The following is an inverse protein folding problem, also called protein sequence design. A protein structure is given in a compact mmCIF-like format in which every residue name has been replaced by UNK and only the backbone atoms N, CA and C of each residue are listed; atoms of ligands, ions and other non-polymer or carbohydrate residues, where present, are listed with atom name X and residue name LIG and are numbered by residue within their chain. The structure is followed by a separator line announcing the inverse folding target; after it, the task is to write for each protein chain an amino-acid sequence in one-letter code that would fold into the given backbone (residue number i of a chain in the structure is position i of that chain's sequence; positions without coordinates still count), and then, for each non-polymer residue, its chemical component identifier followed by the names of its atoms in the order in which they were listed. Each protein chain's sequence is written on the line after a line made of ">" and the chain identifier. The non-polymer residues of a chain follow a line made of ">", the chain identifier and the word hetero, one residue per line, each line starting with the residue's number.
data_IF_133486679418
#
_entry.id   IF_133486679418
#
_cell.length_a   1.000
_cell.length_b   1.000
_cell.length_c   1.000
_cell.angle_alpha   90.00
_cell.angle_beta   90.00
_cell.angle_gamma   90.00
#
_symmetry.space_group_name_H-M   'P 1'
#
loop_
_entity.id
_entity.type
_entity.pdbx_description
1 polymer ?
#
# COMPACT_ATOMS: atom_id res chain seq x y z
N UNK A 1 -26.91 -17.77 16.93
CA UNK A 1 -25.61 -17.70 17.57
C UNK A 1 -25.30 -16.43 16.88
N UNK A 2 -25.03 -15.50 17.06
CA UNK A 2 -24.41 -14.05 16.92
C UNK A 2 -23.14 -14.08 17.03
N UNK A 3 -22.66 -14.15 15.70
CA UNK A 3 -21.17 -14.06 15.68
C UNK A 3 -21.16 -13.26 16.19
N UNK A 4 -19.78 -13.35 17.42
CA UNK A 4 -18.70 -12.01 17.62
C UNK A 4 -18.11 -11.30 16.64
N UNK A 5 -17.89 -10.39 16.26
CA UNK A 5 -17.21 -9.26 15.27
C UNK A 5 -15.84 -10.03 15.82
N UNK A 6 -15.17 -10.64 14.31
CA UNK A 6 -14.09 -10.78 14.38
C UNK A 6 -13.20 -9.35 14.20
N UNK A 7 -12.54 -9.11 15.61
CA UNK A 7 -11.42 -7.90 15.48
C UNK A 7 -10.67 -8.35 14.71
N UNK A 8 -10.14 -7.54 13.57
CA UNK A 8 -9.03 -7.65 12.53
C UNK A 8 -8.09 -6.50 13.55
N UNK A 9 -6.97 -7.63 14.45
CA UNK A 9 -6.20 -6.39 15.07
C UNK A 9 -5.04 -5.84 14.12
N UNK A 10 -4.99 -4.63 14.58
CA UNK A 10 -3.64 -3.55 13.78
C UNK A 10 -2.47 -4.07 14.43
N UNK A 11 -1.63 -4.22 13.38
CA UNK A 11 0.21 -4.83 13.62
C UNK A 11 0.76 -3.27 13.59
N UNK A 12 -0.08 -2.34 12.54
CA UNK A 12 0.48 -1.11 12.51
C UNK A 12 0.11 -0.02 12.04
N UNK A 13 -0.27 1.42 12.50
CA UNK A 13 -0.58 2.18 12.13
C UNK A 13 0.47 3.17 11.68
N UNK A 14 0.11 3.97 10.45
CA UNK A 14 0.81 5.18 10.22
C UNK A 14 0.23 6.18 10.30
N UNK A 15 0.87 7.52 10.21
CA UNK A 15 0.35 8.70 10.21
C UNK A 15 1.40 9.42 9.60
N UNK A 16 1.09 11.08 8.87
CA UNK A 16 2.06 12.01 8.83
C UNK A 16 3.41 12.43 9.33
N UNK A 17 3.10 12.05 10.75
CA UNK A 17 4.26 11.90 11.43
C UNK A 17 5.58 11.25 11.40
N UNK A 18 5.11 9.99 10.60
CA UNK A 18 6.57 8.76 10.29
C UNK A 18 6.74 8.89 8.57
N UNK A 19 8.06 9.60 8.76
CA UNK A 19 8.38 9.79 7.30
C UNK A 19 8.49 8.48 6.54
N UNK A 20 7.83 8.37 5.71
CA UNK A 20 8.01 7.82 4.10
C UNK A 20 9.73 7.58 3.53
N UNK A 21 9.79 6.44 3.53
CA UNK A 21 10.96 5.56 2.76
C UNK A 21 11.98 6.55 1.48
N UNK A 22 10.66 6.46 0.61
CA UNK A 22 10.80 7.04 -0.14
C UNK A 22 10.89 9.10 -0.18
N UNK A 23 11.78 10.14 -0.72
CA UNK A 23 12.40 11.14 -0.15
C UNK A 23 11.06 12.44 -1.37
N UNK A 24 10.71 11.87 -2.47
CA UNK A 24 9.46 12.23 -3.22
C UNK A 24 8.50 12.49 -2.82
N UNK A 25 8.01 11.85 -1.76
CA UNK A 25 6.44 11.84 -1.02
C UNK A 25 6.25 13.34 0.08
N UNK A 26 5.54 14.03 0.12
CA UNK A 26 5.39 15.37 0.71
C UNK A 26 4.18 15.15 1.50
N UNK A 27 4.49 15.89 2.71
CA UNK A 27 3.22 15.98 3.65
C UNK A 27 2.47 17.13 3.02
N UNK A 28 0.80 16.88 2.85
CA UNK A 28 -0.33 17.82 2.61
C UNK A 28 -1.40 17.59 2.66
N UNK A 29 -1.87 18.34 4.23
CA UNK A 29 -3.34 18.16 4.70
C UNK A 29 -3.84 16.90 5.34
N UNK A 30 -3.09 16.15 5.97
CA UNK A 30 -2.82 14.96 6.90
C UNK A 30 -3.03 13.48 5.86
N UNK A 31 -2.17 14.20 4.87
CA UNK A 31 -2.07 13.29 3.59
C UNK A 31 -0.64 12.76 3.25
N UNK A 32 0.06 11.96 2.71
CA UNK A 32 1.29 12.11 1.78
C UNK A 32 0.91 12.43 0.25
N UNK A 33 1.50 12.90 0.13
CA UNK A 33 1.46 13.12 -2.16
C UNK A 33 2.72 13.19 -2.61
N UNK A 34 2.23 11.91 -3.64
CA UNK A 34 3.43 11.74 -4.53
C UNK A 34 2.67 12.47 -6.02
N UNK A 35 4.09 12.81 -6.61
CA UNK A 35 3.80 13.40 -7.53
C UNK A 35 4.70 12.91 -8.43
N UNK A 36 3.79 12.22 -9.43
CA UNK A 36 3.78 11.11 -10.16
C UNK A 36 4.06 11.67 -11.69
N UNK A 37 5.31 11.50 -12.04
CA UNK A 37 5.73 11.89 -13.29
C UNK A 37 6.07 11.02 -14.43
N UNK A 38 5.91 9.77 -13.77
CA UNK A 38 7.02 8.47 -14.91
C UNK A 38 5.99 7.21 -13.90
N UNK A 39 6.89 6.14 -14.07
CA UNK A 39 5.84 4.87 -13.57
C UNK A 39 7.11 4.63 -12.43
N UNK A 40 6.43 4.72 -11.44
CA UNK A 40 7.48 4.40 -10.42
C UNK A 40 6.87 3.61 -8.87
N UNK A 41 7.61 2.90 -7.99
CA UNK A 41 7.33 2.75 -7.12
C UNK A 41 7.48 3.44 -5.71
N UNK A 42 6.77 3.91 -5.43
CA UNK A 42 6.81 4.82 -4.04
C UNK A 42 7.10 3.74 -2.65
N UNK A 43 8.07 4.10 -2.08
CA UNK A 43 8.33 3.10 -0.89
C UNK A 43 7.65 4.16 0.23
N UNK A 44 7.11 3.44 0.86
CA UNK A 44 5.90 4.35 2.22
C UNK A 44 6.97 4.07 3.41
N UNK A 45 6.66 2.57 3.98
CA UNK A 45 7.19 1.98 4.78
C UNK A 45 7.82 0.64 4.77
N UNK A 46 8.45 0.35 6.24
CA UNK A 46 8.83 -0.97 6.13
C UNK A 46 8.06 -1.32 7.96
N UNK A 47 8.13 -2.57 8.10
CA UNK A 47 7.59 -3.41 9.50
C UNK A 47 8.51 -4.19 9.19
N UNK A 48 9.76 -4.29 10.16
CA UNK A 48 10.37 -5.27 10.40
C UNK A 48 9.93 -6.63 11.56
N UNK A 49 10.32 -7.13 11.87
CA UNK A 49 9.45 -8.48 12.53
C UNK A 49 8.14 -8.82 12.96
N UNK A 50 7.68 -8.49 12.22
CA UNK A 50 5.82 -8.04 12.16
C UNK A 50 5.34 -9.30 13.52
N UNK A 51 5.67 -10.11 13.72
CA UNK A 51 5.81 -11.63 14.64
C UNK A 51 4.34 -12.14 14.23
N UNK A 52 3.65 -12.66 12.71
CA UNK A 52 2.95 -13.11 12.43
C UNK A 52 3.19 -14.56 11.47
N UNK A 53 1.84 -15.48 11.65
CA UNK A 53 2.09 -16.53 10.98
C UNK A 53 0.59 -17.15 10.79
N UNK A 54 0.91 -18.31 9.75
CA UNK A 54 -0.76 -18.54 9.41
C UNK A 54 -1.98 -17.82 9.74
N UNK A 55 -2.10 -16.87 8.79
CA UNK A 55 -2.98 -15.76 8.76
C UNK A 55 -2.80 -15.11 8.03
N UNK A 56 -3.66 -14.18 7.21
CA UNK A 56 -3.85 -13.16 6.43
C UNK A 56 -2.95 -11.57 6.94
N UNK A 57 -2.40 -11.42 5.99
CA UNK A 57 -2.21 -9.39 6.47
C UNK A 57 -2.88 -9.01 5.16
N UNK A 58 -3.15 -8.01 6.06
CA UNK A 58 -3.71 -6.78 5.21
C UNK A 58 -2.89 -5.38 5.35
N UNK A 59 -2.75 -4.99 4.21
CA UNK A 59 -2.16 -3.50 3.48
C UNK A 59 -3.48 -2.58 3.26
N UNK A 60 -4.03 -1.83 4.27
CA UNK A 60 -5.21 -0.64 4.40
C UNK A 60 -4.41 0.20 3.75
N UNK A 61 -5.60 1.16 2.88
CA UNK A 61 -4.94 2.69 2.69
C UNK A 61 -6.30 3.32 2.14
N UNK A 62 -6.37 4.56 2.11
CA UNK A 62 -7.18 5.81 1.13
C UNK A 62 -6.28 6.22 0.05
N UNK A 63 -7.04 6.29 -0.61
CA UNK A 63 -6.21 6.96 -2.21
C UNK A 63 -7.33 7.99 -2.47
N UNK A 64 -6.79 8.83 -3.44
CA UNK A 64 -7.43 10.33 -4.30
C UNK A 64 -6.26 10.36 -5.44
N UNK A 65 -6.82 11.14 -5.94
CA UNK A 65 -5.56 11.06 -7.27
C UNK A 65 -6.40 12.24 -8.04
N UNK A 66 -5.59 13.40 -8.64
CA UNK A 66 -5.79 14.37 -9.71
C UNK A 66 -4.55 14.19 -10.84
N UNK A 67 -5.11 14.24 -11.61
CA UNK A 67 -4.98 14.46 -13.25
C UNK A 67 -3.88 13.49 -13.54
N UNK A 68 -4.38 12.14 -12.50
CA UNK A 68 -3.36 10.57 -13.22
C UNK A 68 -3.53 10.14 -13.84
N UNK A 69 -3.34 10.09 -15.39
CA UNK A 69 -3.49 9.50 -16.51
C UNK A 69 -3.21 7.81 -16.67
N UNK A 70 -1.94 7.15 -15.81
CA UNK A 70 -1.85 5.89 -15.74
C UNK A 70 -2.42 5.59 -14.46
N UNK A 71 -2.53 4.24 -14.39
CA UNK A 71 -2.45 3.78 -12.78
C UNK A 71 -2.01 3.75 -11.64
N UNK A 72 -2.46 3.54 -10.65
CA UNK A 72 -1.67 3.86 -9.26
C UNK A 72 -2.83 2.37 -8.38
N UNK A 73 -1.88 1.85 -7.49
CA UNK A 73 -2.11 1.27 -6.45
C UNK A 73 -1.73 0.26 -5.32
N UNK A 74 -1.59 0.12 -4.18
CA UNK A 74 -1.27 -0.15 -3.47
C UNK A 74 -0.12 -1.61 -3.67
N UNK A 75 0.85 -1.91 -2.99
CA UNK A 75 1.52 -2.87 -3.03
C UNK A 75 2.35 -3.54 -2.02
N UNK A 76 2.41 -4.42 -1.52
CA UNK A 76 2.97 -5.08 -0.41
C UNK A 76 3.69 -6.45 -0.98
N UNK A 77 5.02 -6.28 -0.11
CA UNK A 77 6.50 -7.16 -0.32
C UNK A 77 6.59 -8.34 1.11
N UNK A 78 6.55 -8.91 1.10
CA UNK A 78 7.28 -9.92 1.98
C UNK A 78 7.99 -10.91 2.08
N UNK A 79 8.83 -10.64 2.79
CA UNK A 79 9.93 -10.99 2.74
C UNK A 79 10.18 -12.29 3.84
N UNK A 80 10.63 -13.45 3.47
CA UNK A 80 10.24 -15.22 3.94
C UNK A 80 11.99 -15.41 4.09
N UNK A 81 12.41 -15.19 5.56
CA UNK A 81 13.90 -15.93 5.42
C UNK A 81 14.02 -17.59 4.92
N UNK A 82 15.20 -17.20 4.39
CA UNK A 82 15.64 -18.72 3.71
C UNK A 82 14.45 -18.51 2.43
N UNK A 83 13.47 -18.07 2.13
CA UNK A 83 12.46 -18.65 1.21
C UNK A 83 12.55 -17.34 -0.02
N UNK A 84 12.79 -16.13 -0.16
CA UNK A 84 13.29 -14.95 -0.82
C UNK A 84 11.46 -14.14 -0.38
N UNK A 85 11.71 -13.04 -1.55
CA UNK A 85 10.27 -12.84 -1.45
C UNK A 85 9.27 -12.39 -2.57
N UNK A 86 7.76 -12.32 -1.98
CA UNK A 86 7.12 -12.50 -2.29
C UNK A 86 5.88 -10.99 -2.35
N UNK A 87 5.24 -11.13 -3.01
CA UNK A 87 4.75 -9.62 -3.25
C UNK A 87 2.79 -9.99 -3.71
N UNK A 88 2.14 -8.91 -3.17
CA UNK A 88 0.82 -8.56 -3.22
C UNK A 88 0.50 -7.43 -3.71
N UNK A 89 -0.05 -6.94 -4.84
CA UNK A 89 -0.47 -5.78 -5.60
C UNK A 89 -2.21 -5.57 -5.72
N UNK A 90 -2.63 -4.69 -5.42
CA UNK A 90 -3.93 -4.30 -5.92
C UNK A 90 -4.81 -3.48 -7.36
N UNK A 91 -4.31 -4.99 -8.27
CA UNK A 91 -4.49 -5.06 -9.77
C UNK A 91 -6.07 -4.56 -9.96
N UNK A 92 -6.89 -5.09 -8.99
CA UNK A 92 -8.24 -5.31 -8.83
C UNK A 92 -8.76 -3.72 -8.45
N UNK A 93 -7.74 -3.25 -7.51
CA UNK A 93 -8.43 -1.99 -6.84
C UNK A 93 -7.34 -0.63 -7.43
N UNK A 94 -7.38 -0.57 -8.42
CA UNK A 94 -6.37 0.87 -9.01
C UNK A 94 -7.35 2.12 -8.62
N UNK A 95 -6.28 3.03 -8.59
CA UNK A 95 -6.90 4.22 -9.16
C UNK A 95 -6.00 5.12 -10.17
N UNK A 96 -6.85 5.89 -10.95
CA UNK A 96 -7.02 6.78 -12.52
C UNK A 96 -7.62 7.82 -12.27
N UNK A 97 -7.20 8.86 -13.20
CA UNK A 97 -7.89 10.02 -13.49
C UNK A 97 -7.83 11.32 -12.54
N UNK A 98 -8.91 11.40 -12.16
CA UNK A 98 -9.36 12.34 -10.48
C UNK A 98 -10.60 11.92 -9.97
N UNK A 99 -10.37 11.69 -8.76
CA UNK A 99 -11.34 10.63 -8.12
C UNK A 99 -11.39 10.99 -6.50
N UNK A 100 -11.64 11.34 -5.67
CA UNK A 100 -12.23 11.91 -4.29
C UNK A 100 -11.32 10.25 -3.75
N UNK A 101 -11.39 10.15 -2.48
CA UNK A 101 -10.71 9.35 -1.25
C UNK A 101 -11.78 8.00 -1.59
N UNK A 102 -10.73 6.80 -2.00
CA UNK A 102 -11.47 5.52 -2.20
C UNK A 102 -10.70 4.65 -1.41
N UNK A 103 -11.24 3.64 -0.54
CA UNK A 103 -10.64 2.96 0.33
C UNK A 103 -9.86 1.59 -0.61
N UNK A 104 -8.92 1.02 -0.46
CA UNK A 104 -8.48 0.18 -1.34
C UNK A 104 -7.43 -1.00 0.23
N UNK A 105 -7.79 -1.97 -0.01
CA UNK A 105 -7.10 -3.22 0.51
C UNK A 105 -6.58 -4.07 0.21
N UNK A 106 -5.33 -4.57 0.50
CA UNK A 106 -5.18 -6.00 -0.38
C UNK A 106 -4.40 -7.05 0.95
N UNK A 107 -4.86 -8.35 0.43
CA UNK A 107 -4.34 -9.46 1.07
C UNK A 107 -3.11 -10.35 0.81
N UNK A 108 -2.16 -10.50 1.84
CA UNK A 108 -1.49 -10.95 1.93
C UNK A 108 -1.23 -12.79 2.39
N UNK A 109 -1.27 -13.91 2.18
CA UNK A 109 -1.58 -15.02 2.83
C UNK A 109 -0.32 -15.82 3.23
N UNK A 110 -0.52 -15.94 4.42
CA UNK A 110 0.68 -16.85 4.94
C UNK A 110 0.13 -17.94 5.45
N UNK A 111 0.78 -19.15 5.01
CA UNK A 111 0.45 -20.23 5.12
C UNK A 111 1.46 -20.61 7.16
N UNK A 112 0.99 -21.89 7.27
CA UNK A 112 1.68 -22.33 8.36
C UNK A 112 3.53 -22.22 8.13
N UNK A 113 4.31 -21.53 9.45
CA UNK A 113 5.62 -21.87 9.37
C UNK A 113 5.89 -20.57 8.07
N UNK A 114 5.07 -19.84 7.55
CA UNK A 114 5.22 -18.19 6.75
C UNK A 114 5.53 -17.21 7.56
N UNK A 115 6.49 -17.12 8.15
CA UNK A 115 7.19 -15.93 9.34
C UNK A 115 8.37 -14.78 8.32
N UNK A 116 7.20 -13.73 8.26
CA UNK A 116 7.85 -12.79 7.25
C UNK A 116 8.88 -12.11 8.20
N UNK A 117 9.97 -11.90 8.41
CA UNK A 117 10.81 -10.66 8.83
C UNK A 117 11.04 -9.21 8.59
N UNK A 118 10.33 -9.18 7.58
CA UNK A 118 9.83 -7.80 6.73
C UNK A 118 8.74 -7.70 5.83
N UNK A 119 7.77 -6.69 6.11
CA UNK A 119 7.03 -6.24 5.23
C UNK A 119 7.38 -4.92 4.94
N UNK A 120 7.25 -4.39 3.08
CA UNK A 120 7.70 -3.39 2.78
C UNK A 120 6.19 -2.76 1.93
N UNK A 121 5.47 -1.99 2.71
CA UNK A 121 4.62 -1.42 1.80
C UNK A 121 4.03 0.18 0.91
N UNK A 122 3.78 -0.25 -0.39
CA UNK A 122 4.54 0.49 -1.41
C UNK A 122 3.23 1.31 -1.95
N UNK A 123 3.31 2.38 -2.90
CA UNK A 123 2.67 2.86 -3.63
C UNK A 123 3.03 2.39 -4.92
N UNK A 124 2.57 1.89 -6.10
CA UNK A 124 2.99 1.10 -7.54
C UNK A 124 2.11 2.30 -8.42
N UNK A 125 3.30 2.88 -9.31
CA UNK A 125 2.39 3.97 -10.73
C UNK A 125 2.92 3.22 -11.75
N UNK A 126 2.04 2.56 -12.77
CA UNK A 126 2.40 1.78 -13.98
C UNK A 126 2.59 3.17 -15.11
N UNK A 127 1.87 3.84 -14.90
CA UNK A 127 2.09 4.66 -16.14
C UNK A 127 1.36 6.24 -15.54
N UNK A 128 2.42 7.46 -16.34
CA UNK A 128 1.40 9.35 -16.00
C UNK A 128 0.95 9.56 -17.36
N UNK A 129 1.32 8.71 -18.64
CA UNK A 129 0.55 9.39 -20.17
C UNK A 129 1.97 10.23 -20.43
N UNK A 130 1.57 10.55 -21.29
CA UNK A 130 2.06 11.34 -22.21
C UNK A 130 1.25 12.12 -23.47
N UNK A 131 1.41 13.14 -23.16
CA UNK A 131 1.09 14.09 -23.96
C UNK A 131 1.87 14.86 -25.16
N UNK A 132 2.33 15.13 -26.32
CA UNK A 132 2.90 15.92 -27.17
C UNK A 132 4.76 15.89 -26.94
N UNK A 133 4.74 14.33 -26.77
CA UNK A 133 5.70 13.75 -25.95
C UNK A 133 7.00 14.30 -24.50
N UNK A 134 5.89 14.89 -23.99
CA UNK A 134 6.06 14.93 -22.47
C UNK A 134 5.42 14.10 -21.61
N UNK A 135 5.96 14.07 -20.73
CA UNK A 135 4.94 12.90 -19.81
C UNK A 135 4.21 14.58 -18.72
N UNK A 136 2.98 13.95 -18.04
CA UNK A 136 1.63 14.39 -17.82
C UNK A 136 1.83 13.98 -16.28
N UNK A 137 2.25 15.19 -15.25
CA UNK A 137 2.27 14.88 -13.91
C UNK A 137 1.00 14.34 -13.51
N UNK A 138 0.30 13.42 -13.10
CA UNK A 138 -0.74 13.18 -12.25
C UNK A 138 0.26 13.32 -10.30
N UNK A 139 -1.34 13.63 -9.83
CA UNK A 139 -0.96 13.28 -8.04
C UNK A 139 -1.94 12.38 -7.58
N UNK A 140 -1.00 11.62 -6.66
CA UNK A 140 -1.46 10.68 -5.77
C UNK A 140 -1.48 10.83 -4.27
N UNK A 141 -2.62 11.19 -3.63
CA UNK A 141 -2.72 11.43 -2.17
C UNK A 141 -2.70 9.95 -1.35
N UNK A 142 -2.41 9.59 0.08
CA UNK A 142 -2.76 8.82 0.53
C UNK A 142 -2.16 8.70 2.15
N UNK A 143 -3.23 8.27 2.46
CA UNK A 143 -3.66 8.66 4.24
C UNK A 143 -4.42 6.89 5.03
N UNK A 144 -4.66 7.18 5.74
CA UNK A 144 -4.39 5.78 6.99
C UNK A 144 -4.23 4.74 6.61
N UNK A 145 -2.61 4.90 6.83
CA UNK A 145 -2.07 3.32 5.84
C UNK A 145 -2.03 2.76 7.24
N UNK A 146 -2.50 1.00 6.96
CA UNK A 146 -2.27 0.30 7.95
C UNK A 146 -1.87 -1.12 7.72
N UNK A 147 -0.93 -1.83 8.38
CA UNK A 147 -0.86 -3.07 7.85
C UNK A 147 -2.18 -3.98 9.32
N UNK A 148 -2.82 -4.94 8.99
CA UNK A 148 -3.66 -5.70 9.69
C UNK A 148 -3.42 -7.06 9.95
N UNK A 149 -3.87 -8.19 10.73
CA UNK A 149 -3.81 -9.24 10.79
C UNK A 149 -5.12 -9.59 11.10
N UNK A 150 -5.46 -10.67 9.61
CA UNK A 150 -6.59 -11.30 9.85
C UNK A 150 -6.72 -12.73 9.86
N UNK A 151 -7.67 -13.66 10.74
CA UNK A 151 -7.49 -15.24 10.90
C UNK A 151 -7.69 -15.40 9.10
N UNK A 152 -7.25 -16.89 9.03
CA UNK A 152 -7.67 -18.03 8.29
C UNK A 152 -8.95 -18.22 8.20
N UNK A 153 -9.97 -18.11 7.22
CA UNK A 153 -11.18 -18.11 7.47
C UNK A 153 -11.42 -19.93 7.52
#
# INVERSE_FOLDING_TARGET
>A
MKGEPIMTPTLKTFTTANPTISKDVAVADDAWLANCTKAQTFRLFEVPDPGVDECIVLYRAKLKTEGLMGRAYLEMWCRLPGRGEFFSRGLNQVVTGSNDWVSCEIPFLLQKDEKPDLIRLNLAVESTGWLWKKAVAGKVWIKGVELLKAPLG
#
